data_IF_863591061731
#
_entry.id   IF_863591061731
#
_cell.length_a   1.000
_cell.length_b   1.000
_cell.length_c   1.000
_cell.angle_alpha   90.00
_cell.angle_beta   90.00
_cell.angle_gamma   90.00
#
_symmetry.space_group_name_H-M   'P 1'
#
loop_
_entity.id
_entity.type
_entity.pdbx_description
1 polymer ?
#
# COMPACT_ATOMS: atom_id res chain seq x y z
N UNK A 1 20.34 15.81 -8.64
CA UNK A 1 20.36 16.23 -10.18
C UNK A 1 18.80 15.61 -10.81
N UNK A 2 17.67 16.36 -11.00
CA UNK A 2 16.65 15.68 -11.68
C UNK A 2 16.56 15.88 -13.16
N UNK A 3 16.34 14.35 -13.79
CA UNK A 3 16.46 14.81 -15.51
C UNK A 3 15.02 15.13 -15.60
N UNK A 4 15.20 16.16 -16.69
CA UNK A 4 14.43 17.15 -16.99
C UNK A 4 13.80 16.25 -18.42
N UNK A 5 12.34 15.79 -18.61
CA UNK A 5 11.92 15.33 -19.80
C UNK A 5 11.00 16.33 -20.52
N UNK A 6 11.37 17.16 -21.67
CA UNK A 6 10.86 18.17 -22.43
C UNK A 6 10.35 17.90 -23.05
N UNK A 7 8.71 18.31 -23.33
CA UNK A 7 7.34 17.94 -24.15
C UNK A 7 7.96 18.85 -25.46
N UNK A 8 7.29 17.97 -26.75
CA UNK A 8 7.20 19.27 -28.32
C UNK A 8 6.91 20.48 -27.92
N UNK A 9 6.12 21.22 -27.13
CA UNK A 9 6.03 22.56 -26.50
C UNK A 9 6.78 22.92 -25.67
N UNK A 10 7.86 22.66 -25.47
CA UNK A 10 8.74 23.11 -24.64
C UNK A 10 8.76 23.19 -22.94
N UNK A 11 7.52 22.61 -22.29
CA UNK A 11 7.16 22.82 -20.84
C UNK A 11 7.88 21.61 -20.22
N UNK A 12 9.04 22.04 -19.15
CA UNK A 12 9.40 20.97 -18.26
C UNK A 12 7.74 20.35 -17.82
N UNK A 13 7.53 19.14 -18.28
CA UNK A 13 6.56 18.37 -17.53
C UNK A 13 7.24 17.82 -16.08
N UNK A 14 6.79 18.31 -14.79
CA UNK A 14 7.77 18.34 -13.63
C UNK A 14 7.00 16.76 -13.33
N UNK A 15 7.39 15.67 -13.10
CA UNK A 15 7.44 14.24 -12.57
C UNK A 15 6.48 14.23 -12.05
N UNK A 16 6.03 13.77 -11.86
CA UNK A 16 4.66 13.74 -10.31
C UNK A 16 5.09 12.75 -9.60
N UNK A 17 5.42 12.95 -8.52
CA UNK A 17 5.44 11.49 -7.33
C UNK A 17 4.95 10.88 -7.11
N UNK A 18 5.67 9.53 -7.09
CA UNK A 18 5.10 8.09 -6.75
C UNK A 18 5.20 7.32 -5.50
N UNK A 19 4.87 7.83 -4.67
CA UNK A 19 5.73 6.88 -3.27
C UNK A 19 5.19 5.32 -3.47
N UNK A 20 5.80 4.14 -2.76
CA UNK A 20 5.94 3.21 -2.67
C UNK A 20 6.14 2.83 -1.47
N UNK A 21 5.61 2.06 -1.04
CA UNK A 21 5.05 1.58 0.18
C UNK A 21 5.15 -0.12 0.88
N UNK A 22 6.14 -0.64 1.08
CA UNK A 22 6.17 -1.99 1.04
C UNK A 22 5.23 -2.81 2.16
N UNK A 23 5.33 -4.02 2.43
CA UNK A 23 5.05 -5.57 2.94
C UNK A 23 5.80 -5.48 4.51
N UNK A 24 5.00 -6.77 5.15
CA UNK A 24 5.79 -6.88 5.90
C UNK A 24 7.01 -7.99 6.02
N UNK A 25 6.64 -8.69 4.85
CA UNK A 25 7.39 -10.02 4.28
C UNK A 25 7.68 -10.02 3.11
N UNK A 26 9.39 -10.42 3.16
CA UNK A 26 10.00 -10.05 1.90
C UNK A 26 10.37 -8.79 1.77
N UNK A 27 9.84 -7.96 2.48
CA UNK A 27 9.92 -6.29 2.66
C UNK A 27 9.71 -5.94 1.20
N UNK A 28 10.42 -5.28 0.69
CA UNK A 28 10.59 -4.09 -0.66
C UNK A 28 10.53 -5.59 -2.09
N UNK A 29 10.69 -6.81 -2.16
CA UNK A 29 11.22 -7.43 -2.74
C UNK A 29 9.84 -7.16 -3.63
N UNK A 30 8.48 -7.71 -3.79
CA UNK A 30 7.39 -7.44 -3.73
C UNK A 30 7.04 -6.62 -4.72
N UNK A 31 7.56 -5.82 -4.60
CA UNK A 31 7.12 -4.55 -5.46
C UNK A 31 8.05 -3.91 -6.10
N UNK A 32 9.48 -4.64 -5.90
CA UNK A 32 10.82 -4.07 -6.77
C UNK A 32 10.79 -3.91 -8.79
N UNK A 33 9.77 -5.27 -8.74
CA UNK A 33 9.30 -5.99 -10.69
C UNK A 33 8.24 -4.08 -10.52
N UNK A 34 6.97 -4.06 -10.52
CA UNK A 34 6.74 -2.77 -10.28
C UNK A 34 7.13 -1.43 -10.26
N UNK A 35 8.36 -1.31 -9.18
CA UNK A 35 9.02 0.01 -9.25
C UNK A 35 9.73 0.29 -10.23
N UNK A 36 10.16 -1.32 -11.11
CA UNK A 36 11.15 -1.01 -11.89
C UNK A 36 10.24 -0.49 -13.01
N UNK A 37 9.08 -0.89 -13.20
CA UNK A 37 8.12 -1.10 -14.53
C UNK A 37 7.85 0.89 -14.24
N UNK A 38 7.57 1.61 -13.43
CA UNK A 38 7.24 2.75 -13.20
C UNK A 38 8.08 3.50 -13.55
N UNK A 39 9.62 3.34 -12.96
CA UNK A 39 10.57 3.83 -13.20
C UNK A 39 11.11 3.96 -14.74
N UNK A 40 11.19 2.86 -15.58
CA UNK A 40 10.97 2.85 -16.66
C UNK A 40 10.28 3.97 -17.79
N UNK A 41 8.85 3.94 -17.35
CA UNK A 41 8.08 4.53 -18.39
C UNK A 41 8.11 6.11 -18.20
N UNK A 42 9.31 6.42 -16.95
CA UNK A 42 9.69 8.03 -16.99
C UNK A 42 8.81 8.67 -16.75
N UNK A 43 7.31 8.77 -16.77
CA UNK A 43 6.31 9.63 -15.88
C UNK A 43 6.25 10.14 -14.51
N UNK A 44 7.17 9.42 -13.66
CA UNK A 44 6.85 9.52 -11.99
C UNK A 44 8.77 9.41 -11.64
N UNK A 45 8.17 10.29 -10.84
CA UNK A 45 9.52 9.90 -9.87
C UNK A 45 9.17 9.33 -8.61
N UNK A 46 9.58 8.41 -8.82
CA UNK A 46 9.61 6.93 -8.17
C UNK A 46 10.16 6.99 -6.75
N UNK A 47 9.42 7.28 -5.88
CA UNK A 47 10.34 7.12 -4.34
C UNK A 47 9.70 6.12 -3.47
N UNK A 48 10.86 5.52 -3.01
CA UNK A 48 11.04 3.46 -2.16
C UNK A 48 10.92 3.94 -1.03
N UNK A 49 10.18 4.08 0.09
CA UNK A 49 9.77 4.37 1.28
C UNK A 49 10.24 2.88 2.04
N UNK A 50 11.19 2.47 2.52
CA UNK A 50 11.38 1.41 2.99
C UNK A 50 10.91 1.95 5.51
N UNK A 51 10.28 0.60 5.75
CA UNK A 51 10.24 0.86 7.24
C UNK A 51 10.82 -0.87 7.91
N UNK A 52 11.07 -0.85 8.87
CA UNK A 52 11.45 -1.74 9.69
C UNK A 52 10.18 -2.86 10.23
N UNK A 53 9.52 -3.84 9.98
CA UNK A 53 8.28 -4.17 10.04
C UNK A 53 8.54 -5.44 11.64
N UNK A 54 9.84 -5.86 11.41
CA UNK A 54 10.37 -6.70 12.79
C UNK A 54 10.23 -6.20 13.90
N UNK A 55 10.78 -4.87 13.58
CA UNK A 55 10.77 -3.82 15.61
C UNK A 55 10.14 -2.26 14.96
N UNK A 56 9.47 -1.94 13.90
CA UNK A 56 8.40 -1.01 14.10
C UNK A 56 6.76 -1.43 14.13
N UNK A 57 6.52 -0.75 15.14
CA UNK A 57 4.84 -1.27 15.25
C UNK A 57 4.49 -0.62 13.51
N UNK A 58 2.95 -0.07 13.82
CA UNK A 58 2.01 0.97 13.09
C UNK A 58 1.96 2.13 13.22
N UNK A 59 2.11 2.18 14.18
CA UNK A 59 2.35 4.14 14.61
C UNK A 59 3.98 4.73 14.81
N UNK A 60 4.93 3.48 14.82
CA UNK A 60 6.12 3.83 14.57
C UNK A 60 6.07 4.52 12.90
N UNK A 61 5.87 3.07 12.35
CA UNK A 61 5.89 2.84 10.89
C UNK A 61 5.40 4.27 10.50
N UNK A 62 3.92 4.57 10.94
CA UNK A 62 3.44 5.63 10.23
C UNK A 62 3.80 6.85 10.40
N UNK A 63 4.65 7.32 11.76
CA UNK A 63 5.65 8.50 11.99
C UNK A 63 7.07 8.51 11.55
N UNK A 64 7.40 7.54 10.93
CA UNK A 64 8.29 7.66 9.63
C UNK A 64 8.18 8.04 8.36
N UNK A 65 6.81 7.30 7.77
CA UNK A 65 6.29 7.87 6.45
C UNK A 65 5.75 9.10 6.76
N UNK A 66 5.24 9.89 7.88
CA UNK A 66 4.62 11.08 8.01
C UNK A 66 5.98 12.19 7.95
N UNK A 67 7.00 11.67 8.80
CA UNK A 67 8.27 12.76 8.23
C UNK A 67 8.86 12.78 7.15
N UNK A 68 8.95 11.57 6.21
CA UNK A 68 9.23 11.08 5.32
C UNK A 68 7.99 11.90 4.25
N UNK A 69 7.05 12.06 4.17
CA UNK A 69 6.02 13.09 3.48
C UNK A 69 6.50 14.38 3.47
N UNK A 70 6.32 14.83 5.10
CA UNK A 70 6.56 16.24 5.14
C UNK A 70 7.93 16.59 4.79
N UNK A 71 8.88 16.00 4.21
CA UNK A 71 9.94 16.62 3.69
C UNK A 71 9.98 16.46 2.16
N UNK A 72 9.23 16.03 1.91
CA UNK A 72 8.64 15.49 0.08
C UNK A 72 7.11 16.79 0.24
N UNK A 73 6.93 17.30 0.89
CA UNK A 73 5.29 18.48 0.85
C UNK A 73 5.76 18.97 -0.76
N UNK A 74 4.65 18.80 -1.58
CA UNK A 74 5.02 19.60 -2.58
C UNK A 74 4.63 20.80 -2.66
N UNK A 75 5.54 21.67 -3.12
CA UNK A 75 5.77 23.38 -3.69
C UNK A 75 4.24 23.91 -3.51
N UNK A 76 3.52 23.35 -4.33
CA UNK A 76 2.19 23.75 -4.71
C UNK A 76 0.92 23.04 -4.68
N UNK A 77 -0.35 23.51 -4.78
CA UNK A 77 -1.12 22.87 -4.60
C UNK A 77 -1.52 21.83 -5.85
N UNK A 78 -0.82 22.33 -7.13
CA UNK A 78 -0.87 21.10 -8.25
C UNK A 78 -0.02 19.97 -8.25
N UNK A 79 0.83 19.71 -7.53
CA UNK A 79 1.96 18.80 -7.49
C UNK A 79 1.21 17.92 -7.01
N UNK A 80 0.82 16.80 -7.69
CA UNK A 80 -0.16 15.52 -7.45
C UNK A 80 0.92 14.62 -6.96
N UNK A 81 0.79 14.00 -5.51
CA UNK A 81 1.86 12.94 -4.99
C UNK A 81 1.14 11.66 -4.92
N UNK A 82 1.23 10.61 -5.64
CA UNK A 82 0.74 9.23 -5.96
C UNK A 82 1.18 8.08 -5.08
N UNK A 83 0.67 7.14 -4.45
CA UNK A 83 0.90 6.37 -3.64
C UNK A 83 0.95 5.06 -4.24
N UNK A 84 1.29 4.12 -4.45
CA UNK A 84 1.06 2.60 -4.47
C UNK A 84 1.45 1.93 -3.28
N UNK A 85 0.78 0.91 -2.41
CA UNK A 85 1.08 0.50 -1.53
C UNK A 85 0.83 -0.78 -1.62
N UNK A 86 2.25 -2.03 -0.74
CA UNK A 86 1.68 -3.60 -1.02
C UNK A 86 1.39 -4.40 0.82
N UNK A 87 0.52 -4.95 0.84
CA UNK A 87 0.02 -5.38 2.21
C UNK A 87 -0.51 -4.06 3.07
N UNK A 88 0.52 -4.50 4.19
CA UNK A 88 0.48 -3.99 5.68
C UNK A 88 1.20 -2.34 5.28
N UNK A 89 1.62 -2.36 4.26
CA UNK A 89 2.47 -0.77 3.47
C UNK A 89 1.15 0.41 3.52
N UNK A 90 -0.26 -0.44 2.96
CA UNK A 90 -1.56 0.48 3.34
C UNK A 90 -1.86 0.68 4.50
N UNK A 91 -1.61 0.22 5.62
CA UNK A 91 -2.00 0.52 7.19
C UNK A 91 -1.11 1.94 7.40
N UNK A 92 0.28 1.23 7.23
CA UNK A 92 1.46 2.88 7.10
C UNK A 92 1.20 3.77 6.28
N UNK A 93 0.63 4.00 5.31
CA UNK A 93 0.15 4.98 5.03
C UNK A 93 -0.88 5.16 5.35
N UNK A 94 -1.78 4.80 5.70
CA UNK A 94 -2.71 5.48 6.68
C UNK A 94 -2.98 6.11 7.30
N UNK A 95 -1.96 5.63 8.82
CA UNK A 95 -1.48 6.41 9.50
C UNK A 95 -0.77 7.60 9.87
N UNK A 96 0.13 7.26 8.73
CA UNK A 96 0.72 8.65 8.13
C UNK A 96 -0.08 9.62 8.48
N UNK A 97 -1.17 9.49 7.34
CA UNK A 97 -2.38 10.30 7.11
C UNK A 97 -3.11 10.96 7.89
N UNK A 98 -2.71 10.76 9.52
CA UNK A 98 -3.47 10.93 10.91
C UNK A 98 -2.41 11.90 10.93
N UNK A 99 -1.55 12.47 10.55
CA UNK A 99 -0.85 13.01 11.14
C UNK A 99 -0.32 14.03 10.15
N UNK A 100 -0.28 13.89 9.19
CA UNK A 100 -0.02 15.17 7.49
C UNK A 100 -1.22 15.36 6.92
N UNK A 101 -1.81 16.63 7.14
CA UNK A 101 -2.59 17.57 6.92
C UNK A 101 -2.37 17.23 5.31
N UNK A 102 -3.16 16.26 4.69
CA UNK A 102 -3.21 16.03 3.11
C UNK A 102 -4.53 16.19 2.52
N UNK A 103 -5.88 17.06 3.30
CA UNK A 103 -6.86 17.14 2.21
C UNK A 103 -6.87 18.36 1.07
N UNK A 104 -5.68 18.48 1.29
CA UNK A 104 -5.70 20.10 -0.14
C UNK A 104 -4.66 19.10 -1.32
N UNK A 105 -4.08 18.41 -1.34
CA UNK A 105 -2.93 17.76 -1.91
C UNK A 105 -3.84 16.32 -2.73
N UNK A 106 -4.21 16.93 -4.21
CA UNK A 106 -4.05 15.72 -5.16
C UNK A 106 -3.96 14.36 -5.04
N UNK A 107 -4.40 13.08 -4.47
CA UNK A 107 -3.17 12.31 -4.62
C UNK A 107 -4.40 10.74 -5.05
N UNK A 108 -3.81 10.30 -5.13
CA UNK A 108 -4.08 8.88 -5.86
C UNK A 108 -3.31 7.62 -5.13
N UNK A 109 -4.56 6.56 -4.76
CA UNK A 109 -3.53 5.42 -3.85
C UNK A 109 -4.09 4.21 -4.74
N UNK A 110 -3.01 2.97 -5.13
CA UNK A 110 -2.93 2.07 -5.09
C UNK A 110 -2.72 1.57 -3.79
N UNK A 111 -3.26 0.44 -3.60
CA UNK A 111 -3.47 -0.89 -2.29
C UNK A 111 -3.58 -1.87 -3.08
N UNK A 112 -2.13 -2.49 -2.86
CA UNK A 112 -1.88 -3.98 -3.80
C UNK A 112 -2.47 -4.94 -1.91
N UNK A 113 -3.44 -5.67 -2.18
CA UNK A 113 -3.82 -6.56 -0.80
C UNK A 113 -3.70 -6.12 0.24
N UNK A 114 -4.42 -4.86 0.61
CA UNK A 114 -4.03 -4.22 1.87
C UNK A 114 -4.82 -5.07 3.07
N UNK A 115 -4.43 -4.88 3.40
CA UNK A 115 -5.18 -5.73 5.49
C UNK A 115 -5.91 -4.90 5.93
N UNK A 116 -6.63 -4.06 5.26
CA UNK A 116 -7.86 -2.83 5.97
C UNK A 116 -8.99 -3.58 7.10
N UNK A 117 -9.38 -4.67 7.18
CA UNK A 117 -9.90 -4.71 8.43
C UNK A 117 -9.07 -5.81 9.52
N UNK A 118 -8.03 -6.00 8.86
CA UNK A 118 -7.18 -6.97 9.67
C UNK A 118 -6.62 -8.25 8.92
N UNK A 119 -6.23 -9.47 9.40
CA UNK A 119 -5.75 -10.40 8.98
C UNK A 119 -6.20 -11.60 9.41
N UNK A 120 -7.29 -12.55 9.28
CA UNK A 120 -8.03 -13.63 9.95
C UNK A 120 -7.19 -14.67 10.04
N UNK A 121 -6.07 -14.65 8.94
CA UNK A 121 -4.99 -16.09 9.02
C UNK A 121 -4.03 -15.71 9.95
N UNK A 122 -3.39 -14.42 9.83
CA UNK A 122 -2.69 -14.22 11.64
C UNK A 122 -3.44 -14.76 12.86
N UNK A 123 -4.50 -14.45 12.97
CA UNK A 123 -5.36 -14.23 14.26
C UNK A 123 -5.44 -16.12 14.71
N UNK A 124 -5.95 -16.64 13.56
CA UNK A 124 -6.07 -18.07 13.46
C UNK A 124 -4.55 -19.00 14.04
N UNK A 125 -3.46 -18.65 12.93
CA UNK A 125 -2.40 -19.05 12.92
C UNK A 125 -1.26 -19.26 14.87
N UNK A 126 -1.85 -17.76 15.32
CA UNK A 126 -1.64 -17.43 16.67
C UNK A 126 -2.26 -18.48 17.58
N UNK A 127 -3.25 -18.34 17.61
CA UNK A 127 -4.07 -19.17 18.36
C UNK A 127 -3.20 -20.77 18.46
N UNK A 128 -3.17 -21.70 17.29
CA UNK A 128 -2.76 -22.87 16.91
C UNK A 128 -1.13 -23.24 17.15
N UNK A 129 -0.20 -21.97 16.89
CA UNK A 129 1.06 -22.13 17.22
C UNK A 129 1.75 -21.93 17.76
N UNK A 130 1.03 -20.72 19.57
CA UNK A 130 1.96 -19.89 20.02
C UNK A 130 2.80 -19.21 19.65
N UNK A 131 3.08 -18.87 18.63
CA UNK A 131 4.43 -18.61 18.37
C UNK A 131 4.44 -16.83 18.06
N UNK A 132 4.74 -16.59 19.44
CA UNK A 132 5.42 -15.32 19.68
C UNK A 132 6.68 -14.88 18.58
N UNK A 133 6.75 -14.02 17.67
CA UNK A 133 8.33 -13.77 17.24
C UNK A 133 8.31 -14.07 15.42
N UNK A 134 7.50 -14.63 15.72
CA UNK A 134 7.66 -15.10 13.79
C UNK A 134 7.53 -13.84 12.53
N UNK A 135 6.41 -13.34 13.06
CA UNK A 135 6.30 -12.09 12.10
C UNK A 135 7.17 -10.71 12.64
N UNK A 136 7.23 -10.65 13.65
CA UNK A 136 7.99 -9.02 14.21
C UNK A 136 6.56 -8.72 14.46
N UNK A 137 6.92 -7.32 15.42
CA UNK A 137 6.65 -6.46 15.89
C UNK A 137 5.26 -6.57 15.05
N UNK A 138 5.38 -5.47 14.05
CA UNK A 138 4.03 -5.02 12.94
C UNK A 138 3.32 -6.41 12.84
N UNK A 139 3.65 -7.53 12.89
CA UNK A 139 3.12 -8.86 12.44
C UNK A 139 2.17 -9.51 13.42
N UNK A 140 2.89 -8.67 14.33
CA UNK A 140 1.98 -9.55 15.83
C UNK A 140 0.56 -8.28 16.27
N UNK A 141 1.14 -7.09 16.39
CA UNK A 141 0.03 -5.88 16.08
C UNK A 141 -0.76 -6.31 15.44
N UNK A 142 -0.41 -6.56 13.73
CA UNK A 142 -1.93 -6.81 13.32
C UNK A 142 -2.78 -7.83 13.28
N UNK A 143 -2.23 -8.90 14.16
CA UNK A 143 -2.52 -10.26 14.38
C UNK A 143 -3.85 -9.75 15.95
N UNK A 144 -3.73 -8.59 16.09
CA UNK A 144 -4.18 -7.88 17.90
C UNK A 144 -5.65 -7.12 17.00
N UNK A 145 -5.18 -6.43 15.71
CA UNK A 145 -6.70 -5.46 15.55
C UNK A 145 -7.72 -6.43 14.79
N UNK A 146 -8.75 -5.84 15.55
CA UNK A 146 -10.21 -5.76 14.84
C UNK A 146 -10.25 -5.22 13.31
N UNK A 147 -11.64 -5.17 12.84
CA UNK A 147 -12.03 -3.79 11.88
C UNK A 147 -12.51 -3.29 12.20
N UNK A 148 -13.39 -3.16 14.08
CA UNK A 148 -13.72 -1.74 14.46
C UNK A 148 -12.27 -1.03 14.72
N UNK A 149 -11.40 -1.74 15.40
CA UNK A 149 -10.43 -0.79 15.99
C UNK A 149 -9.37 0.34 14.91
N UNK A 150 -9.34 -1.29 13.36
CA UNK A 150 -9.17 -0.28 12.13
C UNK A 150 -9.49 0.63 12.41
N UNK A 151 -10.78 0.93 11.90
CA UNK A 151 -11.91 2.21 11.35
C UNK A 151 -11.73 3.44 12.53
N UNK A 152 -11.67 2.78 13.88
CA UNK A 152 -11.40 3.91 14.97
C UNK A 152 -10.06 4.40 14.92
N UNK A 153 -9.06 3.76 14.42
CA UNK A 153 -7.80 4.39 14.89
C UNK A 153 -7.67 4.91 13.21
N UNK A 154 -7.38 4.20 11.88
CA UNK A 154 -7.31 5.06 11.22
C UNK A 154 -8.51 5.96 10.24
N UNK A 155 -9.40 5.53 10.22
CA UNK A 155 -10.85 6.12 9.88
C UNK A 155 -10.88 6.20 7.93
N UNK A 156 -11.65 6.90 7.49
CA UNK A 156 -11.32 7.31 6.02
C UNK A 156 -10.36 7.91 5.58
N UNK A 157 -9.60 7.75 4.26
CA UNK A 157 -8.86 8.36 3.81
C UNK A 157 -8.96 9.57 3.67
N UNK A 158 -8.26 10.96 3.27
CA UNK A 158 -8.33 12.16 3.47
C UNK A 158 -9.48 12.60 1.96
N UNK A 159 -10.07 13.81 2.19
CA UNK A 159 -10.93 14.08 0.88
C UNK A 159 -10.49 14.50 -0.18
N UNK A 160 -9.08 14.47 -0.57
CA UNK A 160 -9.02 14.52 -2.00
C UNK A 160 -7.86 13.68 -2.56
N UNK A 161 -8.05 12.46 -1.43
CA UNK A 161 -7.27 11.10 -1.81
C UNK A 161 -8.45 10.17 -3.14
N UNK A 162 -8.00 9.90 -3.93
CA UNK A 162 -9.05 8.64 -4.66
C UNK A 162 -8.50 7.23 -4.53
N UNK A 163 -8.85 6.32 -3.65
CA UNK A 163 -8.10 5.19 -3.28
C UNK A 163 -8.41 4.18 -4.74
N UNK A 164 -7.61 3.33 -4.92
CA UNK A 164 -8.17 2.30 -6.00
C UNK A 164 -7.41 0.73 -5.30
N UNK A 165 -8.34 0.02 -4.44
CA UNK A 165 -7.73 -1.57 -4.17
C UNK A 165 -7.88 -2.60 -5.21
N UNK A 166 -6.57 -3.59 -5.28
CA UNK A 166 -6.28 -4.43 -5.74
C UNK A 166 -6.53 -5.73 -4.95
N UNK A 167 -7.43 -6.56 -5.18
CA UNK A 167 -7.41 -7.73 -4.47
C UNK A 167 -7.20 -9.11 -5.13
N UNK A 168 -5.68 -9.83 -4.35
CA UNK A 168 -5.53 -11.01 -4.94
C UNK A 168 -6.87 -12.14 -4.86
N UNK A 169 -7.08 -13.24 -5.54
CA UNK A 169 -8.03 -14.44 -5.02
C UNK A 169 -7.14 -15.63 -5.21
N UNK A 170 -6.34 -15.90 -5.79
CA UNK A 170 -5.47 -17.03 -5.96
C UNK A 170 -4.34 -17.47 -4.48
N UNK A 171 -4.92 -18.52 -3.66
CA UNK A 171 -4.70 -19.21 -2.52
C UNK A 171 -3.73 -20.56 -3.11
N UNK A 172 -2.20 -20.13 -2.59
CA UNK A 172 -1.06 -20.97 -3.22
C UNK A 172 -0.76 -21.28 -1.71
N UNK A 173 -1.07 -20.76 -1.03
CA UNK A 173 -0.69 -21.45 0.69
C UNK A 173 -1.44 -22.40 1.52
N UNK A 174 -0.93 -24.09 1.26
CA UNK A 174 -1.57 -24.94 2.13
C UNK A 174 -2.25 -24.71 3.13
N UNK A 175 -1.59 -23.94 4.26
CA UNK A 175 -2.44 -23.61 5.82
C UNK A 175 -3.53 -22.86 5.32
N UNK A 176 -3.93 -21.73 4.77
CA UNK A 176 -4.57 -21.21 4.23
C UNK A 176 -6.00 -21.61 2.72
N UNK A 177 -6.33 -22.85 2.97
CA UNK A 177 -6.80 -23.77 2.00
C UNK A 177 -8.26 -23.53 2.73
N UNK A 178 -9.18 -22.06 2.63
CA UNK A 178 -10.38 -22.34 2.84
C UNK A 178 -11.19 -21.98 1.44
N UNK A 179 -13.18 -22.15 1.82
CA UNK A 179 -13.45 -22.34 1.13
C UNK A 179 -13.90 -20.37 1.07
N UNK A 180 -13.42 -19.44 0.68
CA UNK A 180 -13.42 -18.38 0.75
C UNK A 180 -12.12 -17.37 -0.25
N UNK A 181 -12.28 -16.27 -1.45
CA UNK A 181 -11.79 -15.91 -2.04
C UNK A 181 -10.38 -15.09 -1.25
N UNK A 182 -8.88 -15.58 -1.03
CA UNK A 182 -7.93 -15.39 -0.37
C UNK A 182 -7.02 -14.91 -1.52
N UNK A 183 -5.56 -14.60 -1.38
CA UNK A 183 -4.91 -14.27 -1.65
C UNK A 183 -2.92 -15.16 -1.72
N UNK A 184 -3.85 -16.33 -0.24
CA UNK A 184 -2.48 -16.50 0.39
C UNK A 184 -2.70 -16.47 1.92
N UNK A 185 -3.09 -14.98 1.69
CA UNK A 185 -2.72 -14.12 3.99
C UNK A 185 -3.91 -13.82 3.53
N UNK A 186 -4.35 -12.55 3.07
CA UNK A 186 -5.66 -11.63 3.17
C UNK A 186 -6.73 -12.02 2.14
N UNK A 187 -8.14 -12.46 2.47
CA UNK A 187 -9.17 -12.12 2.43
C UNK A 187 -9.62 -10.84 1.54
N UNK A 188 -10.35 -11.42 0.14
CA UNK A 188 -10.92 -10.18 -0.46
C UNK A 188 -11.58 -9.29 0.02
N UNK A 189 -12.74 -10.06 1.31
CA UNK A 189 -13.62 -9.00 1.96
C UNK A 189 -12.31 -7.68 2.80
N UNK A 190 -11.33 -8.70 3.63
CA UNK A 190 -10.31 -8.01 4.38
C UNK A 190 -10.00 -6.54 3.68
N UNK A 191 -9.99 -6.46 2.99
CA UNK A 191 -9.24 -5.20 1.89
C UNK A 191 -10.00 -4.03 1.80
N UNK A 192 -11.22 -4.36 1.88
CA UNK A 192 -12.15 -3.31 2.12
C UNK A 192 -12.16 -2.70 3.30
N UNK A 193 -12.23 -0.84 3.03
CA UNK A 193 -12.11 -0.05 4.06
C UNK A 193 -13.52 0.83 4.42
N UNK A 194 -13.55 1.77 4.82
CA UNK A 194 -14.51 2.86 5.12
C UNK A 194 -14.69 3.82 4.27
N UNK A 195 -15.32 4.51 3.72
CA UNK A 195 -15.41 5.44 2.17
C UNK A 195 -15.55 4.80 1.09
N UNK A 196 -15.33 6.06 -0.03
CA UNK A 196 -15.63 5.56 -1.16
C UNK A 196 -13.81 4.60 -2.15
N UNK A 197 -14.02 4.19 -2.66
CA UNK A 197 -13.19 3.49 -3.43
C UNK A 197 -12.88 2.75 -4.10
N UNK A 198 -12.31 2.46 -5.17
CA UNK A 198 -12.40 1.43 -6.58
C UNK A 198 -11.96 0.13 -6.22
N UNK A 199 -12.73 -1.20 -6.19
CA UNK A 199 -12.27 -2.31 -5.82
C UNK A 199 -12.45 -3.24 -6.54
N UNK A 200 -11.75 -3.98 -6.91
CA UNK A 200 -11.45 -5.23 -8.07
C UNK A 200 -10.34 -6.03 -7.70
N UNK A 201 -11.15 -7.34 -8.07
CA UNK A 201 -10.05 -8.90 -7.80
C UNK A 201 -9.35 -9.13 -8.67
N UNK A 202 -8.16 -9.82 -8.93
CA UNK A 202 -7.40 -10.51 -9.72
C UNK A 202 -7.01 -11.74 -9.12
N UNK A 203 -6.71 -12.46 -10.36
CA UNK A 203 -5.90 -14.19 -9.87
C UNK A 203 -4.43 -13.80 -9.55
N UNK A 204 -4.51 -13.52 -8.22
CA UNK A 204 -2.82 -13.70 -8.28
C UNK A 204 -2.67 -14.04 -6.70
N UNK A 205 -1.84 -14.57 -5.97
CA UNK A 205 -1.30 -14.68 -4.91
C UNK A 205 -0.49 -13.96 -4.59
N UNK A 206 -0.85 -13.27 -2.76
CA UNK A 206 -0.25 -12.01 -1.90
C UNK A 206 0.87 -11.31 -2.47
N UNK A 207 2.29 -12.41 -2.90
CA UNK A 207 3.38 -11.56 -3.03
C UNK A 207 3.96 -11.58 -4.16
N UNK A 208 2.86 -12.45 -5.44
CA UNK A 208 2.99 -12.18 -7.05
C UNK A 208 2.04 -10.97 -7.21
N UNK A 209 1.17 -10.38 -6.89
CA UNK A 209 0.46 -9.60 -6.85
C UNK A 209 0.80 -8.38 -7.63
N UNK A 210 1.99 -7.79 -6.92
CA UNK A 210 2.26 -6.85 -7.23
C UNK A 210 3.22 -6.59 -8.61
N UNK A 211 3.95 -7.76 -8.89
CA UNK A 211 4.54 -8.60 -10.30
C UNK A 211 3.65 -8.64 -11.32
N UNK A 212 2.22 -9.00 -11.04
CA UNK A 212 1.46 -9.87 -12.09
C UNK A 212 0.94 -8.88 -13.32
N UNK A 213 1.33 -8.65 -14.20
CA UNK A 213 0.77 -7.91 -15.30
C UNK A 213 -0.83 -7.17 -15.41
N UNK A 214 -1.16 -7.84 -14.87
CA UNK A 214 -2.94 -6.82 -14.77
C UNK A 214 -2.62 -5.60 -13.28
N UNK A 215 -1.91 -6.27 -12.63
CA UNK A 215 -1.83 -4.90 -11.49
C UNK A 215 -1.23 -4.23 -11.96
N UNK A 216 0.36 -4.16 -12.89
CA UNK A 216 0.82 -3.20 -13.13
C UNK A 216 0.02 -2.04 -14.02
N UNK A 217 -0.44 -2.94 -14.84
CA UNK A 217 -1.57 -2.39 -16.45
C UNK A 217 -2.43 -0.92 -15.41
N UNK A 218 -3.20 -2.27 -14.32
CA UNK A 218 -4.41 -1.61 -13.70
C UNK A 218 -3.61 -0.06 -13.15
N UNK A 219 -2.34 -0.18 -12.64
CA UNK A 219 -1.85 0.68 -11.28
C UNK A 219 -1.49 1.78 -12.54
N UNK A 220 -0.71 1.89 -13.23
CA UNK A 220 -0.44 2.68 -14.62
C UNK A 220 -1.55 3.48 -15.06
N UNK A 221 -2.53 2.71 -15.52
CA UNK A 221 -3.48 3.37 -15.92
C UNK A 221 -4.32 3.68 -14.76
N UNK A 222 -4.03 3.70 -13.77
CA UNK A 222 -5.19 4.34 -12.54
C UNK A 222 -4.21 5.86 -12.10
N UNK A 223 -2.76 5.36 -11.98
CA UNK A 223 -1.81 6.96 -11.60
C UNK A 223 -2.27 7.62 -12.66
N UNK A 224 -2.05 7.33 -13.99
CA UNK A 224 -2.15 8.53 -14.98
C UNK A 224 -3.29 8.64 -15.33
N UNK A 225 -4.42 8.64 -15.25
CA UNK A 225 -5.95 9.18 -15.53
C UNK A 225 -6.36 10.04 -14.71
#
# INVERSE_FOLDING_TARGET
MASAVIDRCGAMLTKGVLVTVHDLYGGSLPLRTLEAYLHAVRRFDVQSFRYRPRTDDLATSGKKLATFLKSQKPHTTDEAIHFVTHGYGALVLREAFRTVDWNYTKSKVVMLAPPNRGIRYHKSMKRYLGVAGYGGAAAEELSTFSAKALDERLGKLPRRCYPFVLAGNLCLNPFNQHNYPNDGLVMVEETTMPGEFRHQVIGAPHYLLPSHPTAIALTQSFVEA
#
